data_IF_256404579373
#
_entry.id   IF_256404579373
#
_cell.length_a   1.000
_cell.length_b   1.000
_cell.length_c   1.000
_cell.angle_alpha   90.00
_cell.angle_beta   90.00
_cell.angle_gamma   90.00
#
_symmetry.space_group_name_H-M   'P 1'
#
loop_
_entity.id
_entity.type
_entity.pdbx_description
1 polymer ?
#
# COMPACT_ATOMS: atom_id res chain seq x y z
N UNK A 1 0.91 21.78 -1.03
CA UNK A 1 1.87 21.05 -1.25
C UNK A 1 2.77 21.51 -1.19
N UNK A 2 3.73 21.51 -0.05
CA UNK A 2 5.20 21.78 -0.30
C UNK A 2 5.79 21.95 -1.52
N UNK A 3 6.66 23.15 -2.02
CA UNK A 3 7.32 23.63 -3.05
C UNK A 3 6.25 23.99 -4.46
N UNK A 4 4.84 23.01 -3.84
CA UNK A 4 4.40 23.76 -5.54
C UNK A 4 4.24 25.12 -5.95
N UNK A 5 4.30 25.12 -7.08
CA UNK A 5 3.92 26.62 -7.48
C UNK A 5 2.92 27.44 -7.45
N UNK A 6 1.62 26.34 -7.77
CA UNK A 6 0.66 27.23 -7.00
C UNK A 6 -0.67 26.17 -5.94
N UNK A 7 -0.05 26.52 -4.50
CA UNK A 7 -0.03 25.45 -3.42
C UNK A 7 -1.95 25.72 -3.69
N UNK A 8 -2.34 26.83 -3.30
CA UNK A 8 -3.90 26.72 -3.63
C UNK A 8 -4.86 25.96 -4.53
N UNK A 9 -4.16 25.83 -5.59
CA UNK A 9 -4.99 24.80 -6.56
C UNK A 9 -4.74 23.66 -6.71
N UNK A 10 -3.20 23.29 -6.27
CA UNK A 10 -2.83 22.14 -6.01
C UNK A 10 -4.25 21.45 -5.16
N UNK A 11 -3.81 22.03 -3.68
CA UNK A 11 -5.19 21.78 -2.52
C UNK A 11 -6.32 21.26 -2.95
N UNK A 12 -7.13 22.51 -4.01
CA UNK A 12 -8.11 22.27 -4.33
C UNK A 12 -8.70 21.38 -5.38
N UNK A 13 -7.19 21.10 -5.90
CA UNK A 13 -7.81 19.54 -7.03
C UNK A 13 -7.40 18.40 -6.18
N UNK A 14 -6.79 18.34 -5.04
CA UNK A 14 -6.71 17.30 -4.01
C UNK A 14 -8.29 17.07 -3.27
N UNK A 15 -8.49 18.08 -3.17
CA UNK A 15 -10.06 18.14 -2.38
C UNK A 15 -10.77 17.18 -3.50
N UNK A 16 -10.93 17.65 -4.71
CA UNK A 16 -12.04 17.39 -5.87
C UNK A 16 -11.67 15.78 -5.67
N UNK A 17 -10.04 15.39 -6.14
CA UNK A 17 -9.84 14.01 -6.08
C UNK A 17 -10.18 13.12 -5.03
N UNK A 18 -10.52 13.57 -3.50
CA UNK A 18 -10.93 13.03 -2.86
C UNK A 18 -12.56 12.91 -1.88
N UNK A 19 -13.13 13.88 -2.99
CA UNK A 19 -14.83 14.14 -3.11
C UNK A 19 -15.32 12.54 -3.93
N UNK A 20 -16.69 12.50 -3.82
CA UNK A 20 -17.11 11.28 -4.19
C UNK A 20 -17.39 11.33 -5.54
N UNK A 21 -16.79 12.79 -6.39
CA UNK A 21 -17.27 13.24 -7.86
C UNK A 21 -15.56 12.15 -7.93
N UNK A 22 -14.48 12.84 -8.02
CA UNK A 22 -12.85 12.30 -7.58
C UNK A 22 -12.97 11.26 -7.31
N UNK A 23 -13.68 10.20 -6.85
CA UNK A 23 -14.03 8.98 -6.12
C UNK A 23 -14.63 8.01 -7.81
N UNK A 24 -15.28 8.42 -8.46
CA UNK A 24 -15.99 8.18 -9.43
C UNK A 24 -15.19 7.98 -10.52
N UNK A 25 -14.49 9.23 -10.61
CA UNK A 25 -13.64 9.17 -11.64
C UNK A 25 -12.10 7.96 -11.72
N UNK A 26 -12.31 7.92 -10.59
CA UNK A 26 -10.91 6.42 -10.28
C UNK A 26 -11.65 5.36 -10.38
N UNK A 27 -12.73 5.07 -10.29
CA UNK A 27 -13.64 3.69 -10.45
C UNK A 27 -13.45 3.28 -11.86
N UNK A 28 -13.68 4.84 -12.71
CA UNK A 28 -13.93 4.72 -14.49
C UNK A 28 -12.56 4.25 -14.24
N UNK A 29 -11.39 4.48 -13.84
CA UNK A 29 -10.00 4.35 -14.23
C UNK A 29 -9.87 3.01 -13.68
N UNK A 30 -10.56 1.93 -13.50
CA UNK A 30 -10.52 0.55 -12.61
C UNK A 30 -10.00 0.48 -11.17
N UNK A 31 -9.71 1.84 -10.37
CA UNK A 31 -9.13 2.07 -9.15
C UNK A 31 -10.60 1.49 -8.39
N UNK A 32 -10.76 1.29 -7.13
CA UNK A 32 -11.65 1.19 -6.26
C UNK A 32 -11.59 2.15 -5.36
N UNK A 33 -12.36 2.77 -4.65
CA UNK A 33 -12.33 4.08 -4.01
C UNK A 33 -11.44 4.02 -2.48
N UNK A 34 -11.02 4.75 -2.51
CA UNK A 34 -10.33 4.50 -0.90
C UNK A 34 -11.09 5.20 0.62
N UNK A 35 -11.90 6.23 0.05
CA UNK A 35 -12.58 6.86 0.55
C UNK A 35 -13.63 6.19 1.70
N UNK A 36 -13.52 6.18 2.83
CA UNK A 36 -14.45 5.30 3.97
C UNK A 36 -15.98 5.48 3.54
N UNK A 37 -16.85 4.75 3.85
CA UNK A 37 -18.43 4.43 3.54
C UNK A 37 -18.78 4.16 2.31
N UNK A 38 -17.54 4.76 0.67
CA UNK A 38 -18.29 4.25 -0.21
C UNK A 38 -18.11 2.50 -0.87
N UNK A 39 -17.85 1.60 0.15
CA UNK A 39 -17.75 0.32 0.47
C UNK A 39 -18.86 -0.24 0.07
N UNK A 40 -20.15 0.87 0.93
CA UNK A 40 -21.02 -0.04 0.73
C UNK A 40 -22.18 1.00 -0.84
N UNK A 41 -21.42 1.64 -1.29
CA UNK A 41 -22.31 2.88 -1.99
C UNK A 41 -22.76 2.07 -3.72
N UNK A 42 -23.76 1.44 -3.82
CA UNK A 42 -23.87 0.48 -4.81
C UNK A 42 -22.87 1.06 -6.48
N UNK A 43 -22.66 1.99 -6.70
CA UNK A 43 -21.76 2.66 -7.57
C UNK A 43 -20.39 1.94 -7.99
N UNK A 44 -19.89 1.14 -6.86
CA UNK A 44 -18.35 0.58 -7.16
C UNK A 44 -19.43 -0.76 -6.56
N UNK A 45 -19.67 -1.26 -6.73
CA UNK A 45 -19.80 -2.88 -6.81
C UNK A 45 -20.86 -3.24 -8.38
N UNK A 46 -20.49 -3.07 -9.35
CA UNK A 46 -20.79 -3.34 -10.89
C UNK A 46 -20.19 -4.79 -11.34
N UNK A 47 -19.30 -5.19 -10.45
CA UNK A 47 -18.69 -6.47 -11.05
C UNK A 47 -18.35 -7.25 -9.78
N UNK A 48 -18.33 -8.71 -10.26
CA UNK A 48 -17.91 -9.70 -9.19
C UNK A 48 -16.55 -9.23 -8.57
N UNK A 49 -15.65 -8.47 -9.33
CA UNK A 49 -14.32 -8.22 -9.16
C UNK A 49 -14.59 -7.40 -7.80
N UNK A 50 -15.73 -6.31 -8.07
CA UNK A 50 -15.35 -5.37 -6.98
C UNK A 50 -16.17 -6.36 -5.57
N UNK A 51 -16.90 -6.77 -5.63
CA UNK A 51 -17.74 -7.72 -4.77
C UNK A 51 -16.72 -8.40 -3.98
N UNK A 52 -16.35 -9.26 -4.98
CA UNK A 52 -14.60 -9.91 -4.02
C UNK A 52 -13.64 -9.35 -3.36
N UNK A 53 -13.35 -8.16 -4.19
CA UNK A 53 -12.36 -7.10 -3.18
C UNK A 53 -13.34 -6.38 -1.76
N UNK A 54 -14.82 -5.87 -2.55
CA UNK A 54 -15.24 -5.53 -0.69
C UNK A 54 -15.23 -6.62 0.18
N UNK A 55 -15.39 -7.66 -0.03
CA UNK A 55 -15.40 -8.98 0.74
C UNK A 55 -14.10 -9.46 1.47
N UNK A 56 -12.96 -9.11 0.81
CA UNK A 56 -11.59 -9.28 0.94
C UNK A 56 -11.25 -8.37 2.11
N UNK A 57 -11.37 -7.10 1.74
CA UNK A 57 -11.24 -5.80 3.02
C UNK A 57 -12.16 -5.70 3.75
N UNK A 58 -13.51 -6.59 4.03
CA UNK A 58 -14.46 -5.79 4.95
C UNK A 58 -14.08 -7.10 6.24
N UNK A 59 -13.43 -8.49 5.24
CA UNK A 59 -13.36 -9.67 6.22
C UNK A 59 -12.09 -9.57 7.01
N UNK A 60 -11.02 -9.08 6.41
CA UNK A 60 -9.50 -8.91 6.79
C UNK A 60 -9.59 -8.42 7.99
N UNK A 61 -9.99 -8.91 9.40
CA UNK A 61 -9.51 -8.26 10.41
C UNK A 61 -8.39 -7.79 10.65
N UNK A 62 -7.36 -8.26 10.08
CA UNK A 62 -5.50 -7.85 10.10
C UNK A 62 -5.45 -7.50 8.82
N UNK A 63 -5.60 -6.83 8.55
CA UNK A 63 -5.08 -5.72 7.43
C UNK A 63 -4.13 -5.35 7.59
N UNK A 64 -3.00 -4.67 7.18
CA UNK A 64 -1.82 -4.00 7.94
C UNK A 64 -1.33 -3.86 6.58
N UNK A 65 -1.79 -1.93 6.67
CA UNK A 65 -0.31 -1.53 5.88
C UNK A 65 0.90 -1.98 5.98
N UNK A 66 1.78 -1.23 5.03
CA UNK A 66 3.35 -2.00 5.53
C UNK A 66 3.86 -0.63 6.15
N UNK A 67 4.93 -1.09 6.85
CA UNK A 67 5.13 -0.39 7.93
C UNK A 67 6.22 0.95 7.16
N UNK A 68 5.69 1.79 7.87
CA UNK A 68 6.48 3.14 7.01
C UNK A 68 7.25 3.43 7.95
N UNK A 69 8.74 3.35 7.23
CA UNK A 69 10.10 3.36 7.39
C UNK A 69 10.82 3.78 6.81
N UNK A 70 11.94 4.79 7.36
CA UNK A 70 13.21 5.62 5.70
C UNK A 70 13.51 4.35 5.00
N UNK A 71 14.00 3.44 5.70
CA UNK A 71 14.78 2.27 4.87
C UNK A 71 13.48 1.44 4.14
N UNK A 72 12.20 1.92 4.11
CA UNK A 72 10.99 0.64 3.13
C UNK A 72 11.70 0.00 2.30
N UNK A 73 12.12 0.77 1.21
CA UNK A 73 12.66 0.24 0.09
C UNK A 73 13.92 -1.22 -0.29
N UNK A 74 14.86 -0.34 0.89
CA UNK A 74 15.53 -1.75 1.13
C UNK A 74 15.44 -2.86 1.99
N UNK A 75 13.94 -2.47 2.76
CA UNK A 75 13.45 -3.62 3.85
C UNK A 75 12.99 -4.59 2.78
N UNK A 76 11.93 -4.70 1.98
CA UNK A 76 11.21 -5.06 0.84
C UNK A 76 12.18 -6.02 -0.10
N UNK A 77 13.41 -5.07 -0.65
CA UNK A 77 14.35 -5.89 -1.65
C UNK A 77 15.16 -7.15 -0.45
N UNK A 78 15.53 -6.70 0.41
CA UNK A 78 16.42 -7.73 1.02
C UNK A 78 14.80 -8.84 1.64
N UNK A 79 13.50 -8.81 1.67
CA UNK A 79 12.54 -9.52 2.17
C UNK A 79 11.82 -10.54 1.14
N UNK A 80 11.99 -9.89 -0.22
CA UNK A 80 11.97 -10.64 -1.29
C UNK A 80 13.31 -11.53 -2.00
N UNK A 81 14.51 -10.72 -1.96
CA UNK A 81 15.43 -12.01 -1.99
C UNK A 81 15.45 -12.91 -0.78
N UNK A 82 15.22 -12.68 0.77
CA UNK A 82 14.72 -14.03 1.30
C UNK A 82 13.51 -14.51 0.98
N UNK A 83 12.35 -14.72 0.80
CA UNK A 83 11.73 -15.25 0.56
C UNK A 83 11.89 -16.20 -0.70
N UNK A 84 13.04 -15.57 -1.92
CA UNK A 84 13.11 -16.45 -3.08
C UNK A 84 14.06 -17.20 -2.63
N UNK A 85 15.47 -17.18 -1.22
CA UNK A 85 16.52 -18.35 -1.34
C UNK A 85 15.50 -18.94 -0.22
N UNK A 86 14.37 -18.95 0.61
CA UNK A 86 13.24 -20.19 0.95
C UNK A 86 12.91 -21.09 0.06
N UNK A 87 11.97 -20.33 -0.84
CA UNK A 87 11.60 -21.21 -1.91
C UNK A 87 12.58 -22.20 -2.68
N UNK A 88 13.54 -21.60 -2.89
CA UNK A 88 14.53 -22.30 -3.65
C UNK A 88 15.34 -22.92 -3.31
N UNK A 89 15.28 -23.08 -1.52
CA UNK A 89 15.97 -24.18 -0.30
C UNK A 89 17.84 -23.83 -1.20
N UNK A 90 17.99 -22.60 -0.82
CA UNK A 90 19.20 -21.85 -1.02
C UNK A 90 19.95 -21.38 0.62
N UNK A 91 18.50 -20.95 1.73
CA UNK A 91 18.56 -20.86 3.24
C UNK A 91 17.62 -21.29 4.00
N UNK A 92 17.82 -21.55 5.01
CA UNK A 92 16.50 -21.85 5.65
C UNK A 92 15.87 -20.83 6.27
N UNK A 93 13.96 -20.39 6.34
CA UNK A 93 13.42 -19.46 6.16
C UNK A 93 14.11 -18.25 7.85
N UNK A 94 14.58 -19.22 8.80
CA UNK A 94 15.15 -18.38 9.66
C UNK A 94 16.42 -17.87 9.25
N UNK A 95 17.41 -18.48 8.69
CA UNK A 95 18.45 -17.88 8.38
C UNK A 95 18.65 -16.67 7.23
N UNK A 96 17.60 -17.08 6.30
CA UNK A 96 17.21 -15.77 5.31
C UNK A 96 16.52 -14.52 5.93
N UNK A 97 15.86 -14.44 6.95
CA UNK A 97 15.11 -13.70 7.68
C UNK A 97 16.21 -12.87 8.81
N UNK A 98 17.12 -13.92 9.50
CA UNK A 98 18.10 -13.38 10.17
C UNK A 98 18.99 -12.30 9.40
N UNK A 99 19.31 -12.66 7.93
CA UNK A 99 19.93 -12.05 7.33
C UNK A 99 19.47 -10.63 7.17
N UNK A 100 17.91 -10.60 6.45
CA UNK A 100 17.32 -9.16 6.37
C UNK A 100 17.29 -8.54 8.10
N UNK A 101 17.46 -8.85 9.17
CA UNK A 101 17.44 -8.24 9.99
C UNK A 101 18.29 -7.53 10.53
N UNK A 102 19.52 -7.98 9.89
CA UNK A 102 20.96 -7.90 10.56
C UNK A 102 21.20 -6.68 9.07
N UNK A 103 20.72 -6.31 8.03
CA UNK A 103 20.93 -5.61 6.67
C UNK A 103 19.96 -4.57 7.80
N UNK A 104 18.84 -4.80 7.10
CA UNK A 104 17.72 -3.75 7.64
C UNK A 104 18.25 -2.34 8.68
N UNK A 105 18.28 -3.11 9.91
CA UNK A 105 19.02 -2.38 11.31
C UNK A 105 19.67 -1.46 11.19
N UNK A 106 20.73 -2.30 10.63
CA UNK A 106 21.98 -1.29 10.01
C UNK A 106 21.45 -0.31 9.22
N UNK A 107 21.09 -0.54 8.36
CA UNK A 107 20.33 1.10 7.47
C UNK A 107 19.53 1.99 8.31
N UNK A 108 18.36 1.23 9.10
CA UNK A 108 17.96 2.12 9.72
C UNK A 108 18.52 2.94 10.91
N UNK A 109 20.08 2.50 11.74
CA UNK A 109 20.53 2.91 12.52
C UNK A 109 21.02 3.88 12.14
N UNK A 110 21.33 4.25 10.06
CA UNK A 110 22.35 5.29 10.00
C UNK A 110 21.60 6.39 9.54
N UNK A 111 19.95 6.31 9.30
CA UNK A 111 18.78 7.72 9.05
C UNK A 111 18.02 7.86 10.23
N UNK A 112 18.53 7.33 11.30
CA UNK A 112 17.79 7.60 12.91
C UNK A 112 19.10 8.59 13.64
#
# INVERSE_FOLDING_TARGET
PRGAKNPDGAWKFLEYLASPEGADHSYGMGMLPSRPGLEYDPRFHKTEFDEAFWTLINHTEDAFDYPQMAVIEQYYSELCGAIDKAIYFKETPEEALKHVREVVQKALDAVL
#
